data_IF_895458171850
#
_entry.id   IF_895458171850
#
_cell.length_a   1.000
_cell.length_b   1.000
_cell.length_c   1.000
_cell.angle_alpha   90.00
_cell.angle_beta   90.00
_cell.angle_gamma   90.00
#
_symmetry.space_group_name_H-M   'P 1'
#
loop_
_entity.id
_entity.type
_entity.pdbx_description
1 polymer ?
#
# COMPACT_ATOMS: atom_id res chain seq x y z
N UNK A 1 37.89 -34.88 -11.07
CA UNK A 1 37.28 -35.47 -9.36
C UNK A 1 36.58 -34.30 -9.37
N UNK A 2 35.09 -34.40 -9.77
CA UNK A 2 34.16 -33.49 -9.90
C UNK A 2 33.15 -34.22 -9.07
N UNK A 3 33.02 -34.25 -7.65
CA UNK A 3 32.18 -35.01 -7.07
C UNK A 3 31.25 -34.08 -5.89
N UNK A 4 30.25 -33.43 -5.40
CA UNK A 4 29.53 -33.31 -4.56
C UNK A 4 28.91 -31.70 -5.25
N UNK A 5 28.38 -31.38 -5.91
CA UNK A 5 27.05 -30.00 -5.85
C UNK A 5 25.81 -31.28 -5.09
N UNK A 6 25.69 -30.71 -3.43
CA UNK A 6 24.79 -30.91 -3.00
C UNK A 6 22.98 -30.27 -3.95
N UNK A 7 22.10 -30.61 -3.82
CA UNK A 7 20.75 -30.35 -4.50
C UNK A 7 20.23 -29.57 -3.13
N UNK A 8 20.71 -27.95 -3.65
CA UNK A 8 19.21 -27.04 -2.28
C UNK A 8 18.53 -27.82 -2.55
N UNK A 9 17.19 -28.49 -1.44
CA UNK A 9 15.89 -28.04 -1.10
C UNK A 9 15.47 -27.15 -1.84
N UNK A 10 14.49 -27.43 -3.15
CA UNK A 10 13.58 -26.33 -3.91
C UNK A 10 12.64 -26.00 -2.23
N UNK A 11 12.97 -25.47 -1.91
CA UNK A 11 11.96 -24.59 -0.55
C UNK A 11 10.69 -24.05 -1.83
N UNK A 12 9.52 -24.80 -2.14
CA UNK A 12 8.72 -23.52 -2.84
C UNK A 12 7.89 -23.34 -1.77
N UNK A 13 8.07 -21.74 -1.84
CA UNK A 13 7.02 -21.02 -0.49
C UNK A 13 5.55 -20.90 -1.07
N UNK A 14 4.62 -21.70 -1.18
CA UNK A 14 3.47 -21.18 -1.26
C UNK A 14 3.74 -20.54 0.22
N UNK A 15 3.37 -18.72 -0.63
CA UNK A 15 3.31 -18.25 0.34
C UNK A 15 1.52 -17.91 0.28
N UNK A 16 0.93 -18.46 1.43
CA UNK A 16 -0.39 -17.89 1.60
C UNK A 16 -0.55 -16.78 2.02
N UNK A 17 -1.29 -16.17 1.16
CA UNK A 17 -1.31 -14.57 1.51
C UNK A 17 -2.19 -14.98 3.29
N UNK A 18 -1.01 -14.19 4.37
CA UNK A 18 -1.59 -13.87 5.32
C UNK A 18 -2.68 -12.42 5.48
N UNK A 19 -3.80 -12.69 5.18
CA UNK A 19 -4.55 -11.65 5.26
C UNK A 19 -4.41 -11.35 7.61
N UNK A 20 -3.75 -10.22 7.40
CA UNK A 20 -3.96 -9.94 8.93
C UNK A 20 -4.09 -8.63 8.61
N UNK A 21 -5.41 -7.99 9.60
CA UNK A 21 -5.51 -6.73 9.98
C UNK A 21 -3.82 -6.38 10.82
N UNK A 22 -3.23 -5.66 10.10
CA UNK A 22 -1.68 -5.25 10.62
C UNK A 22 -0.65 -4.83 9.93
N UNK A 23 0.15 -4.16 9.38
CA UNK A 23 1.41 -4.14 8.67
C UNK A 23 1.95 -5.17 8.32
N UNK A 24 2.21 -5.15 6.80
CA UNK A 24 3.51 -6.12 6.36
C UNK A 24 4.00 -7.20 7.35
N UNK A 25 2.93 -8.58 7.44
CA UNK A 25 3.55 -9.51 8.20
C UNK A 25 4.45 -10.68 7.22
N UNK A 26 5.62 -9.75 6.46
CA UNK A 26 6.47 -10.62 5.92
C UNK A 26 6.74 -12.13 6.79
N UNK A 27 6.65 -12.79 6.74
CA UNK A 27 6.87 -14.25 6.90
C UNK A 27 6.83 -14.42 8.12
N UNK A 28 6.18 -15.52 9.00
CA UNK A 28 6.89 -15.91 10.57
C UNK A 28 7.91 -15.57 10.75
N UNK A 29 8.73 -14.87 10.53
CA UNK A 29 9.97 -14.92 10.84
C UNK A 29 10.21 -14.74 13.06
N UNK A 30 8.75 -14.97 13.36
CA UNK A 30 8.99 -15.47 14.74
C UNK A 30 9.75 -16.56 15.37
N UNK A 31 10.13 -17.36 14.53
CA UNK A 31 11.00 -18.76 14.92
C UNK A 31 12.25 -18.60 14.59
N UNK A 32 12.85 -17.45 14.26
CA UNK A 32 14.39 -17.46 13.68
C UNK A 32 15.10 -17.08 15.32
N UNK A 33 16.63 -17.42 15.38
CA UNK A 33 17.48 -17.50 16.28
C UNK A 33 17.86 -15.62 16.34
N UNK A 34 18.92 -15.49 17.26
CA UNK A 34 19.07 -14.02 17.18
C UNK A 34 20.02 -13.91 15.59
N UNK A 35 19.97 -13.02 15.30
CA UNK A 35 20.78 -12.83 13.86
C UNK A 35 19.99 -11.57 13.36
N UNK A 36 20.67 -11.00 11.99
CA UNK A 36 19.88 -10.30 11.06
C UNK A 36 19.06 -11.10 10.15
N UNK A 37 18.60 -10.32 9.19
CA UNK A 37 17.53 -10.77 7.90
C UNK A 37 17.06 -9.85 7.79
N UNK A 38 17.45 -9.82 6.04
CA UNK A 38 16.89 -9.35 4.74
C UNK A 38 15.71 -10.26 4.00
N UNK A 39 14.44 -9.50 3.30
CA UNK A 39 13.81 -9.34 2.61
C UNK A 39 14.13 -8.57 1.07
N UNK A 40 14.02 -9.26 0.35
CA UNK A 40 14.19 -7.97 -0.89
C UNK A 40 13.21 -8.42 -2.17
N UNK A 41 12.48 -7.78 -2.44
CA UNK A 41 11.14 -7.57 -3.85
C UNK A 41 11.62 -6.43 -4.66
N UNK A 42 11.98 -7.15 -5.53
CA UNK A 42 12.61 -6.12 -6.61
C UNK A 42 11.51 -6.14 -7.91
N UNK A 43 11.04 -5.14 -7.98
CA UNK A 43 9.75 -4.79 -9.09
C UNK A 43 10.44 -3.93 -9.93
N UNK A 44 10.11 -3.82 -11.35
CA UNK A 44 10.61 -2.67 -12.48
C UNK A 44 8.97 -2.56 -13.23
N UNK A 45 8.27 -1.66 -13.54
CA UNK A 45 7.45 -1.54 -14.37
C UNK A 45 7.71 -0.47 -15.54
N UNK A 46 6.92 -1.38 -16.51
CA UNK A 46 7.30 -0.83 -17.99
C UNK A 46 5.84 -0.27 -18.61
N UNK A 47 5.29 0.41 -18.39
CA UNK A 47 3.74 1.10 -19.20
C UNK A 47 3.61 1.99 -19.92
N UNK A 48 2.91 2.02 -20.50
CA UNK A 48 2.23 2.77 -21.49
C UNK A 48 0.93 3.55 -21.27
N UNK A 49 0.90 5.06 -21.29
CA UNK A 49 -0.88 5.46 -21.17
C UNK A 49 -1.13 5.32 -22.85
N UNK A 50 -2.31 4.85 -23.00
CA UNK A 50 -2.44 4.48 -24.26
C UNK A 50 -3.87 5.26 -25.06
N UNK A 51 -4.28 5.89 -23.88
CA UNK A 51 -5.42 6.64 -24.14
C UNK A 51 -5.57 8.06 -22.43
N UNK A 52 -5.64 8.90 -22.85
CA UNK A 52 -5.60 9.72 -21.94
C UNK A 52 -6.61 11.43 -22.40
N UNK A 53 -7.51 11.55 -21.73
CA UNK A 53 -8.18 12.91 -22.21
C UNK A 53 -7.35 14.17 -22.70
N UNK A 54 -5.90 14.35 -22.09
CA UNK A 54 -4.63 14.78 -22.70
C UNK A 54 -4.12 14.25 -23.29
N UNK A 55 -3.57 14.20 -24.55
CA UNK A 55 -3.09 14.20 -25.51
C UNK A 55 -1.30 14.31 -25.06
N UNK A 56 -1.10 15.10 -24.27
CA UNK A 56 0.22 15.23 -23.81
C UNK A 56 0.78 14.35 -22.70
N UNK A 57 -0.46 13.58 -22.06
CA UNK A 57 -0.42 12.21 -20.83
C UNK A 57 -0.25 11.18 -21.41
N UNK A 58 -0.36 10.67 -23.05
CA UNK A 58 0.25 9.88 -23.43
C UNK A 58 1.33 9.34 -23.92
N UNK A 59 1.95 8.69 -22.95
CA UNK A 59 3.53 8.52 -22.74
C UNK A 59 3.95 6.87 -22.55
N UNK A 60 5.40 7.03 -22.96
CA UNK A 60 6.11 5.79 -22.47
C UNK A 60 6.80 6.05 -20.89
N UNK A 61 6.65 4.96 -19.72
CA UNK A 61 7.07 5.23 -18.61
C UNK A 61 7.99 3.65 -18.08
N UNK A 62 8.79 3.40 -17.57
CA UNK A 62 9.62 2.83 -16.81
C UNK A 62 9.91 3.52 -15.34
N UNK A 63 9.29 2.89 -14.26
CA UNK A 63 10.00 2.74 -12.99
C UNK A 63 9.75 1.78 -12.12
N UNK A 64 10.45 1.57 -10.97
CA UNK A 64 10.72 0.95 -9.92
C UNK A 64 9.76 0.94 -8.79
N UNK A 65 9.09 -0.11 -8.34
CA UNK A 65 8.15 -0.07 -7.08
C UNK A 65 8.93 -1.46 -6.32
N UNK A 66 10.74 -1.09 -6.04
CA UNK A 66 10.93 -2.15 -5.23
C UNK A 66 11.58 -1.74 -3.45
N UNK A 67 11.54 -3.04 -2.62
CA UNK A 67 11.80 -2.89 -1.29
C UNK A 67 12.28 -3.71 -0.89
N UNK A 68 13.37 -3.47 0.66
CA UNK A 68 13.92 -4.33 1.15
C UNK A 68 13.55 -3.94 2.67
N UNK A 69 13.35 -5.37 2.74
CA UNK A 69 12.98 -5.56 4.67
C UNK A 69 14.62 -5.89 5.39
N UNK A 70 14.71 -4.68 6.33
CA UNK A 70 15.96 -5.39 6.87
C UNK A 70 15.80 -5.47 8.15
N UNK A 71 16.13 -6.37 9.12
CA UNK A 71 16.32 -6.62 10.19
C UNK A 71 16.87 -7.34 11.42
N UNK A 72 16.94 -6.63 12.88
CA UNK A 72 17.42 -7.30 13.17
C UNK A 72 17.31 -8.00 14.50
N UNK A 73 17.29 -9.47 15.07
CA UNK A 73 16.54 -9.53 16.45
C UNK A 73 17.96 -9.71 17.45
N UNK A 74 17.45 -9.34 18.40
CA UNK A 74 18.38 -9.42 19.74
C UNK A 74 17.99 -10.83 20.30
N UNK A 75 16.67 -11.19 20.70
CA UNK A 75 16.24 -11.95 21.55
C UNK A 75 15.16 -12.70 20.82
N UNK A 76 14.20 -13.53 21.74
CA UNK A 76 12.93 -13.63 21.03
C UNK A 76 11.66 -12.98 20.88
N UNK A 77 12.25 -11.75 21.56
CA UNK A 77 11.25 -10.88 21.83
C UNK A 77 11.65 -9.00 21.57
N UNK A 78 12.52 -9.04 21.21
CA UNK A 78 13.19 -7.56 21.13
C UNK A 78 13.92 -8.11 19.38
N UNK A 79 13.50 -6.77 18.50
CA UNK A 79 13.83 -6.40 16.96
C UNK A 79 14.19 -5.33 16.55
N UNK A 80 14.91 -5.09 15.89
CA UNK A 80 14.46 -3.78 15.16
C UNK A 80 14.06 -3.49 13.48
N UNK A 81 13.40 -3.57 12.76
CA UNK A 81 13.20 -3.67 11.44
C UNK A 81 13.11 -2.05 10.91
N UNK A 82 13.62 -2.24 9.67
CA UNK A 82 13.12 -1.45 8.47
C UNK A 82 13.10 -1.50 7.12
N UNK A 83 11.86 -0.77 6.20
CA UNK A 83 11.72 -1.11 5.46
C UNK A 83 12.05 0.08 4.58
N UNK A 84 13.16 -0.45 3.44
CA UNK A 84 13.51 0.79 2.63
C UNK A 84 12.87 0.79 1.22
N UNK A 85 12.66 1.59 0.42
CA UNK A 85 11.94 1.15 -0.68
C UNK A 85 12.72 2.45 -1.82
N UNK A 86 13.00 1.94 -3.41
CA UNK A 86 13.45 2.79 -4.33
C UNK A 86 11.74 2.57 -4.98
N UNK A 87 11.21 3.81 -5.54
CA UNK A 87 9.83 4.31 -5.73
C UNK A 87 10.05 5.14 -6.84
N UNK A 88 9.43 4.70 -7.41
CA UNK A 88 9.39 6.04 -8.81
C UNK A 88 7.58 5.84 -9.04
N UNK A 89 7.15 7.56 -9.11
CA UNK A 89 5.76 7.65 -9.09
C UNK A 89 5.33 7.75 -9.83
N UNK A 90 4.37 6.12 -10.47
CA UNK A 90 3.71 6.49 -11.77
C UNK A 90 3.22 7.76 -11.96
N UNK A 91 3.29 8.79 -13.31
CA UNK A 91 2.61 9.66 -13.89
C UNK A 91 1.32 9.65 -13.19
N UNK A 92 0.72 10.34 -12.70
CA UNK A 92 -0.92 10.78 -12.36
C UNK A 92 -1.17 10.10 -11.40
N UNK A 93 -0.56 9.25 -10.34
CA UNK A 93 -1.23 8.97 -9.12
C UNK A 93 -0.48 10.83 -8.30
N UNK A 94 -1.28 11.31 -8.02
CA UNK A 94 -1.40 12.36 -7.23
C UNK A 94 -1.92 11.84 -5.71
N UNK A 95 -0.94 11.65 -4.91
CA UNK A 95 -0.47 11.20 -3.13
C UNK A 95 -1.14 12.12 -2.81
N UNK A 96 -2.63 12.25 -2.29
CA UNK A 96 -2.59 13.82 -1.75
C UNK A 96 -2.03 14.30 -0.51
N UNK A 97 -1.25 14.62 -0.90
CA UNK A 97 -0.56 15.50 -0.04
C UNK A 97 -0.87 17.06 -0.14
N UNK A 98 -1.73 17.54 0.44
CA UNK A 98 -1.95 19.18 0.42
C UNK A 98 -0.74 20.22 0.67
N UNK A 99 0.07 20.21 -0.63
CA UNK A 99 0.83 21.27 -1.01
C UNK A 99 0.33 21.63 -2.35
N UNK A 100 -0.26 21.86 -2.73
CA UNK A 100 -0.17 23.05 -4.02
C UNK A 100 0.78 23.68 -4.42
N UNK A 101 1.75 23.95 -5.10
CA UNK A 101 2.77 24.45 -5.52
C UNK A 101 2.11 25.27 -5.85
N UNK A 102 1.24 26.97 -5.57
CA UNK A 102 1.00 28.12 -5.81
C UNK A 102 1.92 28.22 -6.88
N UNK A 103 1.95 27.98 -8.42
CA UNK A 103 2.76 28.92 -9.19
C UNK A 103 2.06 30.07 -9.27
N UNK A 104 2.54 31.22 -8.64
CA UNK A 104 2.19 32.68 -9.01
C UNK A 104 2.63 33.27 -10.72
N UNK A 105 1.49 32.76 -11.16
CA UNK A 105 1.13 33.51 -12.49
C UNK A 105 1.05 35.05 -12.35
N UNK A 106 2.33 35.30 -12.39
CA UNK A 106 2.23 36.87 -12.32
C UNK A 106 1.34 36.81 -13.95
N UNK A 107 0.37 37.47 -13.39
CA UNK A 107 -0.80 37.79 -15.27
C UNK A 107 -0.28 39.38 -15.70
N UNK A 108 0.78 38.96 -16.89
CA UNK A 108 0.89 39.81 -17.83
C UNK A 108 0.20 39.48 -18.89
N UNK A 109 -0.72 40.36 -18.84
CA UNK A 109 -1.88 40.35 -20.52
C UNK A 109 -0.71 40.57 -21.53
N UNK A 110 -0.40 39.76 -22.24
CA UNK A 110 0.05 39.57 -23.80
C UNK A 110 -0.46 38.48 -24.78
N UNK A 111 -0.97 38.57 -25.59
CA UNK A 111 -1.34 37.98 -27.03
C UNK A 111 -1.89 36.37 -26.72
N UNK A 112 -2.77 35.84 -26.70
CA UNK A 112 -3.30 34.29 -27.42
C UNK A 112 -2.07 34.20 -28.67
N UNK A 113 -1.22 33.14 -28.18
CA UNK A 113 -0.19 32.16 -28.54
C UNK A 113 -0.84 30.86 -28.89
N UNK A 114 -1.84 30.35 -29.83
CA UNK A 114 -2.41 28.66 -29.95
C UNK A 114 -0.81 28.22 -29.40
N UNK A 115 -0.40 27.90 -27.91
CA UNK A 115 0.62 26.83 -27.99
C UNK A 115 0.35 25.88 -28.25
N UNK A 116 0.95 25.42 -29.38
CA UNK A 116 0.82 23.68 -29.94
C UNK A 116 1.29 22.88 -28.27
N UNK A 117 0.15 21.86 -28.32
CA UNK A 117 0.55 21.13 -27.18
C UNK A 117 1.49 20.47 -26.87
N UNK A 118 2.26 20.67 -25.47
CA UNK A 118 3.74 19.95 -26.44
C UNK A 118 3.59 18.49 -26.27
N UNK A 119 4.48 17.92 -26.69
CA UNK A 119 4.19 16.33 -27.05
C UNK A 119 4.81 15.90 -25.68
N UNK A 120 3.89 14.84 -25.54
CA UNK A 120 4.45 13.67 -24.32
C UNK A 120 5.55 13.44 -24.22
N UNK A 121 6.66 13.83 -23.24
CA UNK A 121 7.82 13.28 -23.18
C UNK A 121 7.71 12.08 -22.43
N UNK A 122 8.20 10.96 -22.91
CA UNK A 122 8.42 9.60 -22.12
C UNK A 122 9.54 9.52 -20.84
N UNK A 123 9.01 8.98 -19.15
CA UNK A 123 9.32 9.57 -18.62
C UNK A 123 10.42 7.66 -17.98
N UNK A 124 11.67 7.63 -18.15
CA UNK A 124 12.33 6.22 -17.94
C UNK A 124 13.24 6.38 -16.80
N UNK A 125 12.87 5.76 -15.95
CA UNK A 125 13.07 6.12 -14.28
C UNK A 125 13.50 7.52 -13.72
N UNK A 126 12.95 8.35 -13.99
CA UNK A 126 12.68 9.81 -13.55
C UNK A 126 12.46 9.49 -11.98
N UNK A 127 13.07 10.18 -11.25
CA UNK A 127 11.97 10.71 -9.43
C UNK A 127 12.41 9.33 -8.93
N UNK A 128 13.63 8.27 -8.66
CA UNK A 128 13.34 7.53 -7.87
C UNK A 128 14.56 7.64 -6.82
N UNK A 129 13.78 8.33 -5.89
CA UNK A 129 13.88 8.16 -4.46
C UNK A 129 14.26 7.40 -3.21
N UNK A 130 15.44 7.04 -2.89
CA UNK A 130 15.57 6.18 -2.05
C UNK A 130 14.96 6.46 -0.30
N UNK A 131 13.89 5.94 0.06
CA UNK A 131 12.93 6.03 0.69
C UNK A 131 13.49 5.05 2.48
N UNK A 132 12.75 6.23 3.29
CA UNK A 132 12.67 4.91 4.58
C UNK A 132 11.61 4.81 5.47
N UNK A 133 10.84 3.57 4.32
CA UNK A 133 9.32 3.88 4.60
C UNK A 133 8.48 3.80 6.78
N UNK A 134 9.58 2.67 7.22
CA UNK A 134 9.33 2.16 8.47
C UNK A 134 10.84 1.88 8.82
N UNK A 135 10.78 2.16 10.02
CA UNK A 135 11.96 1.79 11.36
C UNK A 135 11.52 2.04 12.13
N UNK A 136 11.20 0.91 12.91
CA UNK A 136 10.66 0.13 14.09
C UNK A 136 11.46 -0.53 15.06
N UNK A 137 11.34 -0.23 16.37
CA UNK A 137 11.90 -1.06 17.28
C UNK A 137 10.43 -1.86 17.85
N UNK A 138 11.24 -3.24 18.07
CA UNK A 138 9.49 -3.88 18.35
C UNK A 138 9.68 -4.72 19.48
N UNK A 139 9.18 -5.39 20.11
CA UNK A 139 9.08 -5.99 22.05
C UNK A 139 7.35 -7.07 20.89
N UNK A 140 8.24 -8.54 20.91
CA UNK A 140 7.03 -9.25 20.25
C UNK A 140 6.94 -10.56 21.64
N UNK A 141 5.55 -10.41 22.18
CA UNK A 141 4.89 -11.42 22.97
C UNK A 141 4.08 -12.55 22.23
N UNK A 142 3.77 -14.06 22.56
CA UNK A 142 2.46 -14.34 22.66
C UNK A 142 0.97 -13.86 22.49
N UNK A 143 1.06 -13.53 23.26
CA UNK A 143 -0.36 -12.59 23.37
C UNK A 143 -0.39 -11.11 22.92
N UNK A 144 0.56 -10.25 22.79
CA UNK A 144 0.86 -8.60 22.60
C UNK A 144 2.26 -8.32 22.19
N UNK A 145 1.78 -6.81 21.08
CA UNK A 145 3.63 -6.63 20.63
C UNK A 145 3.01 -5.32 20.83
N UNK A 146 4.47 -4.79 20.75
CA UNK A 146 4.59 -3.17 21.20
C UNK A 146 5.84 -2.91 20.15
N UNK A 147 5.47 -1.73 19.40
CA UNK A 147 6.31 -0.73 18.08
C UNK A 147 6.59 -0.05 18.40
N UNK A 148 7.42 1.19 18.07
CA UNK A 148 7.68 2.31 18.07
C UNK A 148 8.59 2.87 17.28
N UNK A 149 8.47 3.95 16.35
CA UNK A 149 9.43 4.58 15.43
C UNK A 149 8.41 4.83 14.24
N UNK A 150 8.87 5.34 13.11
CA UNK A 150 8.33 5.42 12.08
C UNK A 150 7.52 3.72 11.09
N UNK A 151 6.04 4.34 10.85
CA UNK A 151 5.23 2.52 10.81
C UNK A 151 4.03 3.69 9.71
N UNK A 152 3.56 2.25 9.44
CA UNK A 152 2.21 2.77 8.64
C UNK A 152 1.01 2.39 10.20
N UNK A 153 -0.11 3.43 10.23
CA UNK A 153 -0.87 3.24 11.13
C UNK A 153 -2.28 2.22 9.82
N UNK A 154 -2.14 1.42 10.84
CA UNK A 154 -3.39 0.50 10.13
C UNK A 154 -4.48 0.62 10.68
N UNK A 155 -5.70 0.78 9.57
CA UNK A 155 -6.85 1.48 9.11
C UNK A 155 -7.84 0.19 8.56
N UNK A 156 -7.13 -0.11 7.11
CA UNK A 156 -8.05 -0.96 6.06
C UNK A 156 -6.63 -2.34 6.46
N UNK A 157 -7.10 -3.40 5.25
CA UNK A 157 -6.15 -4.51 4.80
C UNK A 157 -5.19 -4.00 4.41
N UNK A 158 -4.27 -4.74 4.76
CA UNK A 158 -2.68 -4.25 3.58
C UNK A 158 -2.70 -3.97 2.39
N UNK A 159 -2.58 -2.58 1.77
CA UNK A 159 -2.80 -2.93 0.08
C UNK A 159 -1.95 -3.70 -0.61
N UNK A 160 -0.85 -4.47 -0.49
CA UNK A 160 -0.01 -5.60 -0.90
C UNK A 160 -0.92 -6.74 -1.51
N UNK A 161 -2.15 -6.64 -0.42
CA UNK A 161 -2.69 -8.14 -0.60
C UNK A 161 -4.25 -7.84 -2.10
N UNK A 162 -4.31 -6.84 -2.12
CA UNK A 162 -4.96 -6.79 -3.38
C UNK A 162 -4.22 -7.31 -4.90
N UNK A 163 -5.33 -8.12 -5.24
CA UNK A 163 -4.64 -8.78 -6.57
C UNK A 163 -4.35 -7.73 -8.05
N UNK A 164 -3.62 -8.69 -8.54
CA UNK A 164 -3.01 -7.54 -9.77
C UNK A 164 -2.21 -6.98 -9.54
N UNK A 165 -1.59 -6.44 -11.10
CA UNK A 165 -0.13 -5.82 -11.30
C UNK A 165 -0.43 -4.39 -10.57
N UNK A 166 -1.51 -3.88 -10.57
CA UNK A 166 -2.28 -2.46 -10.83
C UNK A 166 -2.77 -2.10 -9.04
N UNK A 167 -3.07 -3.42 -8.48
CA UNK A 167 -4.04 -3.82 -7.34
C UNK A 167 -3.51 -2.74 -6.14
N UNK A 168 -2.39 -2.85 -5.61
CA UNK A 168 -1.91 -2.51 -4.44
C UNK A 168 -1.53 -0.65 -4.74
N UNK A 169 -1.51 0.00 -5.92
CA UNK A 169 -1.62 1.46 -6.03
C UNK A 169 -2.97 1.56 -5.87
N UNK A 170 -3.56 1.48 -6.20
CA UNK A 170 -5.22 2.27 -5.88
C UNK A 170 -4.96 2.14 -4.77
N UNK A 171 -5.00 0.96 -3.87
CA UNK A 171 -5.45 1.25 -2.11
C UNK A 171 -3.97 2.12 -1.42
N UNK A 172 -3.14 2.53 -1.73
CA UNK A 172 -1.43 2.73 -1.67
C UNK A 172 -2.31 4.36 -1.50
N UNK A 173 -3.19 4.95 -2.71
CA UNK A 173 -3.75 6.09 -2.75
C UNK A 173 -4.57 6.42 -1.13
N UNK A 174 -5.26 5.87 -0.63
CA UNK A 174 -6.10 6.06 0.50
C UNK A 174 -5.39 5.74 2.05
N UNK A 175 -4.31 4.54 2.31
CA UNK A 175 -3.79 4.41 3.33
C UNK A 175 -2.65 5.46 4.21
N UNK A 176 -3.02 4.87 5.16
CA UNK A 176 -1.76 6.41 5.96
C UNK A 176 -0.62 5.64 6.15
N UNK A 177 0.51 6.91 5.69
CA UNK A 177 2.03 5.96 5.68
C UNK A 177 2.51 6.96 6.18
N UNK A 178 3.68 6.17 6.47
CA UNK A 178 5.36 7.18 7.21
C UNK A 178 4.39 7.79 8.36
N UNK A 179 3.96 7.54 9.16
CA UNK A 179 4.13 8.12 10.81
C UNK A 179 5.03 7.79 11.43
N UNK A 180 5.48 8.63 12.42
CA UNK A 180 6.24 8.79 13.86
C UNK A 180 5.47 8.29 14.99
N UNK A 181 5.68 7.38 15.70
CA UNK A 181 4.73 7.06 16.91
C UNK A 181 5.08 5.67 17.66
N UNK A 182 3.84 5.40 18.56
CA UNK A 182 3.81 3.92 18.67
C UNK A 182 2.40 3.67 18.74
N UNK A 183 2.99 2.07 19.05
CA UNK A 183 1.89 1.09 18.69
C UNK A 183 1.30 0.03 20.02
N UNK A 184 0.44 -0.84 20.06
CA UNK A 184 0.38 -2.18 19.97
C UNK A 184 -0.55 -2.89 19.25
N UNK A 185 0.01 -4.08 19.58
CA UNK A 185 -0.76 -5.32 18.93
C UNK A 185 -1.32 -6.34 20.29
N UNK A 186 -2.93 -6.22 20.34
CA UNK A 186 -3.22 -7.68 20.86
C UNK A 186 -3.64 -8.94 20.23
N UNK A 187 -3.37 -9.88 20.81
CA UNK A 187 -3.80 -11.02 19.69
C UNK A 187 -4.13 -12.10 20.89
N UNK A 188 -5.70 -12.70 20.49
CA UNK A 188 -6.31 -13.59 21.03
C UNK A 188 -6.58 -14.76 19.93
N UNK A 189 -6.01 -15.85 20.66
CA UNK A 189 -6.77 -17.37 19.88
C UNK A 189 -7.94 -17.73 20.85
N UNK A 190 -9.28 -17.49 19.78
CA UNK A 190 -10.41 -18.23 20.48
C UNK A 190 -10.81 -19.48 20.26
N UNK A 191 -9.69 -19.83 19.87
CA UNK A 191 -9.64 -21.37 19.14
C UNK A 191 -10.39 -21.82 18.03
N UNK A 192 -11.35 -22.73 18.07
CA UNK A 192 -12.25 -22.31 16.51
C UNK A 192 -12.77 -21.32 16.09
N UNK A 193 -13.30 -20.01 17.01
CA UNK A 193 -13.85 -19.06 16.65
C UNK A 193 -12.80 -17.84 15.83
N UNK A 194 -11.57 -18.30 15.74
CA UNK A 194 -10.40 -17.56 14.64
C UNK A 194 -9.26 -17.43 15.76
N UNK A 195 -8.30 -16.35 15.04
CA UNK A 195 -7.56 -15.47 15.58
C UNK A 195 -7.96 -13.97 15.74
N UNK A 196 -7.58 -12.82 16.37
CA UNK A 196 -8.06 -11.70 16.57
C UNK A 196 -7.16 -11.06 17.14
N UNK A 197 -6.64 -10.01 16.04
CA UNK A 197 -6.08 -8.80 16.75
C UNK A 197 -6.61 -7.60 16.65
N UNK A 198 -6.16 -6.93 17.92
CA UNK A 198 -7.05 -5.65 18.26
C UNK A 198 -5.36 -4.66 18.27
N UNK A 199 -5.41 -3.57 17.05
CA UNK A 199 -4.36 -3.17 16.82
C UNK A 199 -4.54 -1.47 17.41
N UNK A 200 -3.77 -0.38 18.03
CA UNK A 200 -4.03 0.60 18.77
C UNK A 200 -2.53 1.56 18.09
N UNK A 201 -2.38 2.61 17.22
CA UNK A 201 -1.58 3.50 17.29
C UNK A 201 -1.40 4.74 17.32
N UNK A 202 -0.81 5.48 17.95
CA UNK A 202 -0.79 7.10 17.96
C UNK A 202 0.30 7.31 17.54
N UNK A 203 0.47 8.62 16.84
CA UNK A 203 1.37 9.14 15.80
C UNK A 203 1.00 10.55 15.15
N UNK A 204 2.41 11.27 14.38
CA UNK A 204 2.28 12.42 13.85
C UNK A 204 2.94 12.10 12.49
N UNK A 205 2.47 13.29 11.54
CA UNK A 205 3.44 13.00 10.99
C UNK A 205 5.07 13.19 10.51
N UNK A 206 5.83 12.57 10.04
CA UNK A 206 7.28 12.85 9.71
C UNK A 206 8.06 13.89 9.40
N UNK A 207 8.77 14.61 10.33
CA UNK A 207 8.78 15.91 10.28
C UNK A 207 10.72 16.23 10.35
N UNK A 208 10.82 14.83 10.83
CA UNK A 208 12.36 14.82 10.93
C UNK A 208 13.23 13.74 10.22
N UNK A 209 12.73 12.59 10.07
CA UNK A 209 13.46 11.30 10.65
C UNK A 209 14.32 11.38 8.85
N UNK A 210 13.39 11.37 7.89
CA UNK A 210 13.52 10.93 6.65
C UNK A 210 14.46 11.55 5.88
N UNK A 211 14.52 13.46 5.85
CA UNK A 211 15.35 14.04 5.55
C UNK A 211 16.54 14.17 6.08
N UNK A 212 17.18 13.49 7.16
CA UNK A 212 18.32 12.97 7.85
C UNK A 212 19.04 12.13 7.51
N UNK A 213 18.44 11.21 7.11
CA UNK A 213 19.24 9.47 6.38
C UNK A 213 18.90 9.59 4.74
N UNK A 214 17.79 9.69 4.16
CA UNK A 214 17.51 9.60 2.69
C UNK A 214 16.64 9.96 2.17
N UNK A 215 16.29 9.99 1.11
CA UNK A 215 15.77 11.54 0.63
C UNK A 215 14.32 10.90 1.10
N UNK A 216 13.25 12.05 1.51
CA UNK A 216 12.57 11.99 1.70
C UNK A 216 11.32 12.73 0.47
N UNK A 217 9.96 12.33 0.47
CA UNK A 217 8.89 12.45 0.28
C UNK A 217 8.38 14.30 -0.16
N UNK A 218 9.76 15.00 0.06
CA UNK A 218 9.39 16.28 0.45
C UNK A 218 9.69 16.92 1.98
N UNK A 219 10.17 18.14 2.23
CA UNK A 219 10.38 18.86 3.79
C UNK A 219 8.99 18.93 3.95
N UNK A 220 8.82 18.19 5.15
CA UNK A 220 7.60 18.66 5.84
C UNK A 220 8.17 19.38 7.05
N UNK A 221 7.83 20.21 7.51
CA UNK A 221 8.05 20.79 8.64
C UNK A 221 6.29 21.23 9.34
N UNK A 222 6.51 21.19 10.59
CA UNK A 222 4.81 21.89 11.16
C UNK A 222 4.37 22.93 10.67
N UNK A 223 5.15 23.77 10.37
CA UNK A 223 4.86 25.29 9.66
C UNK A 223 4.07 25.22 8.10
N UNK A 224 4.38 23.58 7.44
CA UNK A 224 3.51 23.33 5.86
C UNK A 224 2.36 22.53 6.24
N UNK A 225 2.14 22.58 7.58
CA UNK A 225 0.67 22.25 8.02
C UNK A 225 -0.02 21.04 7.36
N UNK A 226 -0.62 20.35 6.76
CA UNK A 226 -1.27 19.12 6.68
C UNK A 226 -1.79 18.37 7.68
N UNK A 227 -2.58 17.30 7.70
CA UNK A 227 -3.04 16.45 8.59
C UNK A 227 -2.40 15.67 9.21
N UNK A 228 -2.22 15.47 10.13
CA UNK A 228 -1.20 14.68 11.50
C UNK A 228 -0.23 15.86 11.52
N UNK A 229 0.25 16.87 11.34
CA UNK A 229 1.35 17.44 11.04
C UNK A 229 1.34 18.30 12.44
N UNK A 230 1.30 17.51 13.27
CA UNK A 230 1.33 18.36 14.55
C UNK A 230 1.90 17.89 15.96
N UNK A 231 3.27 17.51 15.85
CA UNK A 231 4.48 17.05 16.33
C UNK A 231 4.16 16.81 17.91
N UNK A 232 2.61 16.13 17.61
CA UNK A 232 2.34 15.42 19.12
C UNK A 232 1.19 14.41 18.57
N UNK A 233 1.01 13.56 19.43
CA UNK A 233 -0.05 12.32 19.67
C UNK A 233 -1.15 12.58 19.67
N UNK A 234 -1.63 13.19 18.75
CA UNK A 234 -3.30 13.30 18.97
C UNK A 234 -3.87 12.74 17.59
N UNK A 235 -3.00 12.31 16.93
CA UNK A 235 -3.71 11.63 15.79
C UNK A 235 -3.72 10.08 16.01
N UNK A 236 -4.54 9.04 16.28
CA UNK A 236 -4.56 7.62 16.47
C UNK A 236 -5.90 6.65 15.74
N UNK A 237 -5.20 5.62 15.40
CA UNK A 237 -5.81 4.45 14.74
C UNK A 237 -6.15 3.43 15.88
N UNK A 238 -7.05 2.93 15.37
CA UNK A 238 -7.44 1.44 16.05
C UNK A 238 -8.03 0.41 14.98
N UNK A 239 -7.84 -0.38 14.74
CA UNK A 239 -8.01 -1.54 14.15
C UNK A 239 -8.68 -2.92 14.80
N UNK A 240 -9.22 -3.89 14.45
CA UNK A 240 -9.74 -5.04 14.43
C UNK A 240 -9.82 -6.44 13.48
N UNK A 241 -9.24 -6.96 13.83
CA UNK A 241 -8.84 -8.01 12.28
C UNK A 241 -9.12 -9.47 12.99
N UNK A 242 -9.65 -10.77 12.19
CA UNK A 242 -9.69 -11.65 12.47
C UNK A 242 -9.59 -12.73 11.65
N UNK A 243 -8.92 -13.66 11.93
CA UNK A 243 -8.40 -15.21 10.63
C UNK A 243 -8.38 -16.68 11.49
N UNK A 244 -8.17 -16.89 10.65
CA UNK A 244 -8.40 -18.71 11.03
C UNK A 244 -9.70 -19.49 11.79
N UNK A 245 -11.21 -19.32 11.20
CA UNK A 245 -12.14 -19.56 11.64
C UNK A 245 -12.99 -20.93 11.11
N UNK A 246 -12.36 -21.97 12.09
CA UNK A 246 -12.32 -23.37 12.06
C UNK A 246 -14.25 -24.09 13.28
N UNK A 247 -14.66 -23.25 13.13
CA UNK A 247 -16.11 -23.23 14.01
C UNK A 247 -17.14 -23.73 13.18
N UNK A 248 -17.30 -23.51 11.63
CA UNK A 248 -18.24 -23.91 10.89
C UNK A 248 -17.45 -25.35 10.36
N UNK A 249 -18.22 -26.29 10.69
CA UNK A 249 -18.26 -27.90 9.66
C UNK A 249 -18.19 -27.99 8.43
N UNK A 250 -17.40 -27.00 7.67
CA UNK A 250 -17.05 -26.46 6.16
C UNK A 250 -15.89 -25.92 6.46
N UNK A 251 -14.91 -26.22 5.65
CA UNK A 251 -13.63 -25.59 4.86
C UNK A 251 -13.97 -24.10 4.52
N UNK A 252 -15.09 -23.84 4.66
CA UNK A 252 -15.81 -22.46 4.20
C UNK A 252 -14.84 -21.86 5.32
N UNK A 253 -14.68 -21.57 6.31
CA UNK A 253 -14.66 -20.72 7.08
C UNK A 253 -12.99 -20.10 7.31
N UNK A 254 -12.15 -21.74 6.73
CA UNK A 254 -11.10 -21.15 6.98
C UNK A 254 -9.89 -20.50 6.57
N UNK A 255 -10.72 -19.93 5.40
CA UNK A 255 -9.99 -19.01 4.42
C UNK A 255 -10.81 -17.72 4.92
N UNK A 256 -11.70 -17.42 5.52
CA UNK A 256 -12.10 -16.11 6.20
C UNK A 256 -11.42 -15.14 6.35
N UNK A 257 -11.38 -13.72 6.64
CA UNK A 257 -10.96 -12.96 6.89
C UNK A 257 -11.46 -11.82 6.84
N UNK A 258 -11.55 -10.60 8.24
CA UNK A 258 -12.19 -9.17 8.38
C UNK A 258 -10.78 -8.65 8.78
N UNK A 259 -11.65 -7.39 8.40
CA UNK A 259 -10.87 -5.76 9.28
C UNK A 259 -12.54 -5.20 9.53
N UNK A 260 -11.73 -4.42 10.81
CA UNK A 260 -12.77 -3.20 11.04
C UNK A 260 -11.81 -2.33 11.02
N UNK A 261 -11.63 -1.05 10.82
CA UNK A 261 -10.87 0.11 11.35
C UNK A 261 -11.15 1.48 11.48
N UNK A 262 -10.52 2.23 12.53
CA UNK A 262 -11.14 3.73 12.34
C UNK A 262 -9.42 4.48 12.21
N UNK A 263 -9.68 5.43 12.39
CA UNK A 263 -8.51 6.61 12.23
C UNK A 263 -8.79 8.27 12.25
N UNK A 264 -8.11 8.86 13.18
CA UNK A 264 -8.37 10.12 13.30
C UNK A 264 -6.66 10.83 12.77
N UNK A 265 -6.81 11.60 11.96
CA UNK A 265 -5.74 12.57 12.11
C UNK A 265 -6.14 13.93 12.26
N UNK A 266 -5.08 14.72 13.30
CA UNK A 266 -5.54 15.51 13.91
C UNK A 266 -5.23 16.63 12.60
N UNK A 267 -6.03 17.85 13.07
CA UNK A 267 -5.89 19.29 12.11
C UNK A 267 -4.92 19.58 12.54
N UNK A 268 -3.47 19.68 11.38
CA UNK A 268 -2.35 20.66 11.44
C UNK A 268 -2.58 21.93 11.07
N UNK A 269 -1.69 22.75 11.47
CA UNK A 269 -1.65 24.04 10.73
C UNK A 269 -2.32 24.29 9.09
N UNK A 270 -3.43 25.35 9.15
CA UNK A 270 -3.97 25.23 7.89
C UNK A 270 -5.19 24.95 7.40
N UNK A 271 -5.36 23.72 8.39
CA UNK A 271 -6.43 21.99 8.41
C UNK A 271 -7.73 23.37 9.02
N UNK A 272 -9.03 23.08 8.76
CA UNK A 272 -10.42 23.63 8.95
C UNK A 272 -10.44 22.50 9.81
N UNK A 273 -10.44 20.81 9.72
CA UNK A 273 -11.01 19.66 10.48
C UNK A 273 -9.69 19.05 10.70
N UNK A 274 -10.51 18.11 11.56
CA UNK A 274 -9.41 16.53 11.58
C UNK A 274 -10.06 15.62 10.78
N UNK A 275 -8.95 14.74 9.80
CA UNK A 275 -9.75 13.63 8.81
C UNK A 275 -10.12 12.69 9.78
N UNK A 276 -10.96 11.99 9.38
CA UNK A 276 -11.25 10.85 10.30
C UNK A 276 -11.18 9.97 9.05
N UNK A 277 -11.15 8.11 9.20
CA UNK A 277 -11.18 7.30 8.27
C UNK A 277 -11.89 6.19 8.85
N UNK A 278 -12.93 5.92 8.30
CA UNK A 278 -13.52 4.43 8.83
C UNK A 278 -13.22 3.35 7.23
N UNK A 279 -12.76 1.53 8.24
CA UNK A 279 -13.26 0.58 6.84
C UNK A 279 -13.78 -0.73 7.50
N UNK A 280 -14.31 -0.99 6.46
CA UNK A 280 -14.71 -2.24 6.73
C UNK A 280 -14.30 -3.29 5.49
N UNK A 281 -13.28 -4.16 6.05
CA UNK A 281 -12.63 -5.07 5.19
C UNK A 281 -12.99 -6.67 4.93
N UNK A 282 -13.27 -7.05 4.41
CA UNK A 282 -13.61 -9.06 4.26
C UNK A 282 -12.67 -9.62 2.99
N UNK A 283 -12.08 -10.76 3.45
CA UNK A 283 -11.59 -11.32 2.54
C UNK A 283 -11.42 -13.41 2.44
N UNK A 284 -11.57 -13.78 1.39
CA UNK A 284 -11.84 -14.75 1.27
C UNK A 284 -10.82 -15.98 0.73
N UNK A 285 -9.82 -16.55 0.98
CA UNK A 285 -9.08 -17.33 -0.16
C UNK A 285 -9.49 -18.95 0.28
N UNK A 286 -9.35 -19.51 -1.00
CA UNK A 286 -10.53 -20.80 -0.94
C UNK A 286 -9.52 -21.64 -2.01
N UNK A 287 -8.55 -23.05 -1.67
CA UNK A 287 -8.13 -23.77 -2.19
C UNK A 287 -8.80 -24.82 -3.11
N UNK A 288 -9.72 -24.24 -4.69
CA UNK A 288 -10.18 -25.10 -5.14
C UNK A 288 -9.98 -26.61 -5.62
N UNK A 289 -8.53 -26.34 -5.52
CA UNK A 289 -8.00 -27.90 -5.83
C UNK A 289 -6.67 -27.78 -5.46
N UNK A 290 -5.33 -28.77 -5.55
CA UNK A 290 -4.50 -29.30 -5.10
C UNK A 290 -3.17 -27.81 -6.00
N UNK A 291 -3.67 -26.91 -7.41
CA UNK A 291 -3.28 -26.69 -8.16
C UNK A 291 -3.84 -25.19 -8.05
N UNK A 292 -5.31 -24.73 -8.08
CA UNK A 292 -5.95 -24.09 -7.84
C UNK A 292 -5.77 -23.61 -7.07
N UNK A 293 -5.62 -22.26 -6.17
CA UNK A 293 -6.63 -21.17 -5.44
C UNK A 293 -7.35 -19.96 -5.82
N UNK A 294 -8.05 -19.86 -5.23
CA UNK A 294 -8.79 -18.52 -5.50
C UNK A 294 -8.63 -17.41 -3.94
N UNK A 295 -8.90 -16.07 -4.47
CA UNK A 295 -8.94 -15.07 -3.18
C UNK A 295 -9.89 -14.25 -4.02
N UNK A 296 -10.83 -13.54 -3.22
CA UNK A 296 -11.85 -12.89 -2.93
C UNK A 296 -11.20 -11.58 -1.98
N UNK A 297 -11.11 -10.51 -2.33
CA UNK A 297 -11.11 -9.02 -1.08
C UNK A 297 -11.79 -8.24 -1.36
N UNK A 298 -12.46 -7.58 -0.50
CA UNK A 298 -13.37 -6.37 -0.76
C UNK A 298 -12.92 -5.79 0.55
N UNK A 299 -12.81 -3.93 0.16
CA UNK A 299 -12.91 -3.30 1.26
C UNK A 299 -13.74 -2.07 1.15
N UNK A 300 -14.13 -1.08 2.37
CA UNK A 300 -14.83 0.18 1.57
C UNK A 300 -14.14 0.98 3.06
N UNK A 301 -13.61 2.28 2.62
CA UNK A 301 -12.56 3.19 3.33
C UNK A 301 -13.58 4.11 3.06
N UNK A 302 -14.02 4.52 4.42
CA UNK A 302 -14.66 6.07 4.13
C UNK A 302 -14.09 7.32 4.90
N UNK A 303 -13.64 8.08 4.42
CA UNK A 303 -12.77 9.49 4.62
C UNK A 303 -13.63 10.61 5.14
N UNK A 304 -13.99 11.04 6.09
CA UNK A 304 -14.37 12.48 5.99
C UNK A 304 -13.45 13.36 6.20
N UNK A 305 -13.81 14.54 5.85
CA UNK A 305 -12.96 16.07 6.22
C UNK A 305 -11.54 15.25 5.09
N UNK A 306 -11.33 14.92 4.01
CA UNK A 306 -10.60 14.66 3.40
C UNK A 306 -9.22 15.40 3.25
N UNK A 307 -7.94 15.38 3.60
CA UNK A 307 -7.26 16.34 3.64
C UNK A 307 -7.04 17.53 4.93
N UNK A 308 -8.23 17.27 5.40
CA UNK A 308 -8.47 18.04 6.51
C UNK A 308 -9.50 19.70 6.38
N UNK A 309 -9.86 19.44 4.94
CA UNK A 309 -11.09 20.15 4.58
C UNK A 309 -12.46 20.16 4.67
N UNK A 310 -12.98 20.87 5.15
CA UNK A 310 -14.44 21.37 5.52
C UNK A 310 -15.33 20.58 4.21
N UNK A 311 -16.28 19.71 4.65
CA UNK A 311 -16.84 19.80 3.23
C UNK A 311 -16.37 18.58 2.28
N UNK A 312 -15.57 17.84 2.73
CA UNK A 312 -14.60 17.26 1.44
C UNK A 312 -14.96 15.87 2.35
N UNK A 313 -15.80 14.54 1.67
CA UNK A 313 -15.87 13.66 2.20
C UNK A 313 -15.20 12.82 0.57
N UNK A 314 -14.65 12.02 1.12
CA UNK A 314 -14.70 10.61 -0.07
C UNK A 314 -14.50 9.29 0.68
N UNK A 315 -15.08 8.44 -0.87
CA UNK A 315 -15.04 6.96 0.03
C UNK A 315 -14.51 6.17 -1.08
N UNK A 316 -13.73 5.07 -0.97
CA UNK A 316 -13.65 3.78 -1.99
C UNK A 316 -14.49 2.63 -1.60
N UNK A 317 -14.75 2.08 -2.58
CA UNK A 317 -14.98 0.39 -2.51
C UNK A 317 -14.70 -0.22 -3.20
N UNK A 318 -13.71 -0.97 -2.90
CA UNK A 318 -12.49 -2.23 -3.86
C UNK A 318 -12.92 -3.27 -3.39
N UNK A 319 -13.12 -4.26 -4.95
CA UNK A 319 -13.46 -5.64 -4.86
C UNK A 319 -12.26 -6.04 -5.71
N UNK A 320 -11.44 -7.19 -5.08
CA UNK A 320 -10.73 -7.99 -5.52
C UNK A 320 -11.17 -9.40 -6.16
N UNK A 321 -10.25 -10.06 -6.93
CA UNK A 321 -10.15 -11.52 -7.07
C UNK A 321 -9.04 -11.71 -7.54
N UNK A 322 -8.63 -12.97 -7.30
CA UNK A 322 -7.27 -13.29 -7.67
C UNK A 322 -7.39 -15.03 -7.80
N UNK A 323 -6.85 -15.49 -9.06
CA UNK A 323 -6.71 -16.56 -9.15
C UNK A 323 -5.18 -16.95 -9.65
N UNK A 324 -4.65 -18.42 -8.70
CA UNK A 324 -3.19 -18.96 -9.09
C UNK A 324 -3.71 -20.22 -9.73
N UNK A 325 -3.27 -20.66 -10.37
CA UNK A 325 -3.17 -21.76 -11.00
C UNK A 325 -1.32 -22.27 -11.33
N UNK A 326 -0.96 -23.37 -10.20
CA UNK A 326 0.82 -23.46 -10.30
C UNK A 326 1.24 -22.47 -9.91
N UNK A 327 2.38 -21.86 -11.63
CA UNK A 327 2.99 -20.24 -11.47
C UNK A 327 2.82 -19.64 -12.51
N UNK A 328 1.23 -19.57 -12.71
CA UNK A 328 0.22 -18.76 -13.36
C UNK A 328 -0.49 -17.68 -12.14
N UNK A 329 -0.52 -16.58 -12.04
CA UNK A 329 -1.65 -15.64 -11.21
C UNK A 329 -2.59 -15.03 -12.15
N UNK A 330 -4.00 -14.49 -12.05
CA UNK A 330 -4.54 -13.52 -12.86
C UNK A 330 -4.95 -13.23 -11.65
N UNK A 331 -5.25 -11.83 -11.46
CA UNK A 331 -5.75 -10.77 -10.67
C UNK A 331 -6.94 -9.67 -11.32
N UNK A 332 -7.56 -9.44 -10.56
CA UNK A 332 -8.64 -8.11 -11.26
C UNK A 332 -8.95 -7.52 -10.18
N UNK A 333 -9.01 -5.82 -10.20
CA UNK A 333 -9.59 -5.36 -8.70
C UNK A 333 -10.18 -4.57 -9.27
N UNK A 334 -11.87 -3.71 -8.93
CA UNK A 334 -12.36 -2.66 -9.20
C UNK A 334 -12.47 -2.39 -7.73
N UNK A 335 -12.23 -0.50 -8.12
CA UNK A 335 -12.74 0.43 -7.19
C UNK A 335 -14.17 1.35 -7.73
N UNK A 336 -14.40 1.33 -6.72
CA UNK A 336 -15.64 2.93 -7.01
C UNK A 336 -15.08 3.78 -6.20
N UNK A 337 -15.23 4.60 -6.74
CA UNK A 337 -14.49 6.44 -5.46
C UNK A 337 -15.74 7.45 -5.38
N UNK A 338 -16.26 7.69 -4.88
CA UNK A 338 -17.37 8.54 -4.39
C UNK A 338 -16.68 9.93 -3.80
N UNK A 339 -16.89 11.35 -4.51
CA UNK A 339 -16.40 12.20 -3.75
C UNK A 339 -17.75 13.28 -3.40
N UNK A 340 -17.74 13.31 -2.45
CA UNK A 340 -18.82 14.50 -1.66
C UNK A 340 -18.04 15.90 -0.61
N UNK A 341 -17.89 16.62 -1.88
CA UNK A 341 -17.16 17.85 -2.24
C UNK A 341 -19.06 18.81 -1.98
N UNK A 342 -18.51 20.37 -0.75
CA UNK A 342 -19.68 20.72 -0.95
C UNK A 342 -19.38 21.74 -2.29
N UNK A 343 -18.43 21.59 -3.26
CA UNK A 343 -18.15 22.70 -3.92
C UNK A 343 -18.67 22.07 -5.28
N UNK A 344 -19.38 22.29 -6.40
CA UNK A 344 -20.47 22.09 -7.21
C UNK A 344 -19.47 21.17 -8.30
N UNK A 345 -17.80 21.89 -8.27
CA UNK A 345 -17.12 21.74 -9.49
C UNK A 345 -15.58 20.78 -8.79
N UNK A 346 -15.91 20.00 -7.34
CA UNK A 346 -14.58 19.02 -6.97
C UNK A 346 -15.34 17.90 -6.59
N UNK A 347 -16.69 17.79 -6.51
CA UNK A 347 -17.38 16.62 -6.35
C UNK A 347 -17.88 15.38 -7.32
N UNK A 348 -16.63 15.07 -7.66
CA UNK A 348 -17.06 13.98 -9.34
C UNK A 348 -16.81 12.41 -8.62
N UNK A 349 -17.76 11.66 -8.82
CA UNK A 349 -17.58 10.19 -8.72
C UNK A 349 -16.70 9.65 -9.81
N UNK A 350 -15.32 8.88 -9.36
CA UNK A 350 -14.55 7.93 -10.07
C UNK A 350 -14.73 6.32 -10.16
N UNK A 351 -14.15 6.06 -10.99
CA UNK A 351 -13.86 4.43 -10.81
C UNK A 351 -12.77 3.97 -11.61
N UNK A 352 -12.02 3.03 -11.37
CA UNK A 352 -10.79 2.16 -11.35
C UNK A 352 -11.38 0.62 -11.90
N UNK A 353 -10.28 0.51 -12.75
CA UNK A 353 -10.39 -1.42 -12.91
C UNK A 353 -9.16 -1.82 -13.20
N UNK A 354 -8.73 -2.56 -12.93
CA UNK A 354 -7.03 -3.81 -13.56
C UNK A 354 -7.45 -4.43 -14.13
N UNK A 355 -6.92 -5.19 -14.84
CA UNK A 355 -6.89 -6.84 -15.10
C UNK A 355 -5.54 -7.15 -15.08
N UNK A 356 -4.67 -8.17 -14.89
CA UNK A 356 -3.71 -8.47 -15.14
C UNK A 356 -3.34 -10.32 -14.97
N UNK A 357 -2.26 -10.89 -15.51
CA UNK A 357 -1.81 -11.77 -15.58
C UNK A 357 -0.31 -11.98 -15.83
N UNK A 358 0.17 -13.36 -14.73
CA UNK A 358 1.61 -13.11 -14.29
C UNK A 358 1.93 -14.85 -14.37
N UNK A 359 3.00 -14.64 -14.76
CA UNK A 359 4.07 -16.23 -14.44
C UNK A 359 5.45 -16.09 -13.29
N UNK A 360 5.31 -16.99 -12.50
CA UNK A 360 6.55 -17.45 -12.03
C UNK A 360 7.71 -18.28 -12.64
N UNK A 361 9.09 -17.91 -13.00
CA UNK A 361 9.33 -19.31 -13.48
C UNK A 361 10.03 -19.62 -12.28
N UNK A 362 10.85 -20.86 -12.41
CA UNK A 362 11.30 -21.94 -11.46
C UNK A 362 12.54 -21.10 -11.21
N UNK A 363 13.04 -19.87 -11.49
CA UNK A 363 14.57 -19.07 -10.91
C UNK A 363 14.36 -17.97 -10.13
N UNK A 364 12.59 -18.18 -9.88
CA UNK A 364 11.93 -16.76 -8.94
C UNK A 364 11.53 -15.73 -9.53
N UNK A 365 12.30 -15.59 -11.13
CA UNK A 365 11.68 -13.92 -11.91
C UNK A 365 10.03 -14.34 -12.03
N UNK A 366 9.28 -13.06 -11.73
CA UNK A 366 8.20 -13.16 -11.96
C UNK A 366 7.67 -12.23 -13.25
N UNK A 367 7.21 -12.76 -14.27
CA UNK A 367 6.82 -11.45 -15.59
C UNK A 367 5.09 -11.29 -15.18
N UNK A 368 4.48 -9.88 -15.69
CA UNK A 368 2.68 -10.17 -15.17
C UNK A 368 2.69 -9.19 -16.54
N UNK A 369 2.00 -9.16 -17.35
CA UNK A 369 1.14 -8.23 -18.28
C UNK A 369 -0.25 -7.65 -17.58
N UNK A 370 -0.71 -6.09 -17.60
CA UNK A 370 -1.74 -5.81 -17.05
C UNK A 370 -2.59 -4.75 -18.27
N UNK A 371 -3.33 -4.79 -17.74
CA UNK A 371 -4.53 -3.11 -17.84
C UNK A 371 -5.21 -2.89 -16.94
N UNK A 372 -5.03 -0.92 -17.09
CA UNK A 372 -5.88 -0.49 -16.47
C UNK A 372 -6.37 0.93 -16.99
N UNK A 373 -7.96 0.52 -16.49
CA UNK A 373 -8.06 1.98 -17.05
C UNK A 373 -8.92 2.82 -15.66
N UNK A 374 -8.62 4.03 -15.56
CA UNK A 374 -8.89 4.99 -14.23
C UNK A 374 -9.95 5.88 -14.80
N UNK A 375 -10.99 6.41 -14.14
CA UNK A 375 -11.59 7.90 -14.28
C UNK A 375 -11.67 8.12 -13.04
N UNK A 376 -11.07 9.34 -12.63
CA UNK A 376 -10.50 9.89 -11.06
C UNK A 376 -10.50 11.53 -11.61
N UNK A 377 -11.29 12.36 -10.62
CA UNK A 377 -11.21 14.33 -10.59
C UNK A 377 -11.77 13.80 -12.17
N UNK A 378 -12.78 13.39 -12.94
CA UNK A 378 -13.04 13.62 -14.45
C UNK A 378 -11.38 13.75 -15.48
N UNK A 379 -10.66 13.00 -14.99
CA UNK A 379 -9.64 12.65 -16.09
C UNK A 379 -10.12 10.68 -16.68
N UNK A 380 -9.83 10.79 -17.61
CA UNK A 380 -10.16 9.41 -17.87
C UNK A 380 -8.31 8.79 -18.68
N UNK A 381 -7.94 7.57 -18.09
CA UNK A 381 -6.12 7.42 -18.32
C UNK A 381 -6.68 5.80 -18.83
N UNK A 382 -6.17 5.25 -19.83
CA UNK A 382 -5.76 3.44 -20.16
C UNK A 382 -4.48 3.58 -20.39
N UNK A 383 -4.06 2.46 -19.38
CA UNK A 383 -2.93 1.84 -19.44
C UNK A 383 -2.33 0.34 -19.66
N UNK A 384 -1.49 0.48 -20.51
CA UNK A 384 -0.92 -0.77 -20.26
C UNK A 384 0.65 -1.02 -19.92
N UNK A 385 0.81 -2.39 -19.09
CA UNK A 385 1.58 -2.25 -18.42
C UNK A 385 2.63 -3.67 -18.20
N UNK A 386 3.95 -3.91 -18.15
CA UNK A 386 4.62 -4.78 -18.22
C UNK A 386 5.63 -4.81 -16.78
N UNK A 387 5.44 -5.85 -15.74
CA UNK A 387 5.97 -6.22 -14.80
C UNK A 387 7.16 -7.14 -14.81
N UNK A 388 8.84 -6.85 -14.13
CA UNK A 388 9.44 -7.71 -13.97
C UNK A 388 10.00 -7.79 -12.91
N UNK A 389 9.66 -8.72 -11.69
CA UNK A 389 9.74 -8.77 -10.34
C UNK A 389 10.95 -10.03 -10.33
N UNK A 390 11.60 -9.86 -9.24
CA UNK A 390 12.19 -11.07 -8.26
C UNK A 390 12.32 -10.70 -6.41
N UNK A 391 12.07 -11.85 -5.86
CA UNK A 391 12.09 -11.94 -4.89
C UNK A 391 12.86 -12.69 -3.95
N UNK A 392 13.93 -12.25 -2.96
CA UNK A 392 15.12 -13.32 -2.14
C UNK A 392 14.97 -12.93 -0.69
N UNK A 393 15.04 -13.87 -0.15
CA UNK A 393 15.02 -13.96 1.07
C UNK A 393 17.06 -14.25 1.33
N UNK A 394 17.47 -13.98 2.82
CA UNK A 394 18.71 -14.27 3.14
C UNK A 394 18.93 -13.87 5.03
#
# INVERSE_FOLDING_TARGET
MLKNLVPLPMLVLLSAPVYGAGGHDHGDHSKGGKGFYSHVDVKTHFDRIVDADKASEEFDEAYTHSHMELGMRFNSKLSINANIKIEGEPAGHHHGHGAEEEEHHDEEEGEHHEEAAAAATDKMFDDHPLLIEQITVNFDDEHYSLYAGKFNPVVGFDYHNFPGMFGYQIIESYVIRERIGFGAKLKHDAGDLGRHTLNFSTFFADTSLSDSLLHARGNTSKEDGGISNTEDFQSFSVSLGGTDFYSLDNNIAEGLTYGLGYARQAAGKGNAEDETRYSVSLGYTQKLTKNIEADLITEHMQIDHLGGENGHDRSYTTVGLGLDYKNWNLGTTYTHINNDADEVDEGHDGHIYQVSIGYTFSNGIGLSIGYKKSDEDNEEKERIGTTVSYTYDF
#
